data_IF_218206442558
#
_entry.id   IF_218206442558
#
_cell.length_a   1.000
_cell.length_b   1.000
_cell.length_c   1.000
_cell.angle_alpha   90.00
_cell.angle_beta   90.00
_cell.angle_gamma   90.00
#
_symmetry.space_group_name_H-M   'P 1'
#
loop_
_entity.id
_entity.type
_entity.pdbx_description
1 polymer ?
#
# COMPACT_ATOMS: atom_id res chain seq x y z
N UNK A 1 -15.89 -8.77 -1.52
CA UNK A 1 -16.07 -7.72 -0.99
C UNK A 1 -14.97 -6.61 -0.75
N UNK A 2 -13.65 -6.40 -1.16
CA UNK A 2 -12.83 -6.69 -1.20
C UNK A 2 -11.70 -5.46 -1.47
N UNK A 3 -11.29 -4.42 0.30
CA UNK A 3 -10.31 -3.81 -0.48
C UNK A 3 -9.39 -4.68 -0.19
N UNK A 4 -8.26 -4.52 -1.52
CA UNK A 4 -6.83 -5.22 -1.65
C UNK A 4 -5.90 -4.54 -2.02
N UNK A 5 -4.83 -4.69 -1.97
CA UNK A 5 -3.64 -4.06 -2.29
C UNK A 5 -3.86 -3.29 -4.01
N UNK A 6 -4.64 -4.07 -4.89
CA UNK A 6 -4.75 -3.50 -6.01
C UNK A 6 -5.93 -2.31 -6.13
N UNK A 7 -7.08 -2.48 -5.27
CA UNK A 7 -7.99 -2.11 -5.61
C UNK A 7 -7.97 -0.11 -4.93
N UNK A 8 -6.77 -0.01 -3.76
CA UNK A 8 -6.32 0.43 -3.51
C UNK A 8 -5.42 1.58 -4.04
N UNK A 9 -4.40 0.73 -5.46
CA UNK A 9 -3.62 1.59 -6.40
C UNK A 9 -4.55 2.14 -7.37
N UNK A 10 -5.87 1.08 -7.68
CA UNK A 10 -6.95 1.77 -8.19
C UNK A 10 -7.33 3.57 -7.95
N UNK A 11 -7.78 3.03 -6.89
CA UNK A 11 -8.72 4.27 -5.93
C UNK A 11 -7.36 5.36 -6.00
N UNK A 12 -6.31 4.64 -5.78
CA UNK A 12 -5.29 6.25 -5.72
C UNK A 12 -5.07 6.88 -6.96
N UNK A 13 -5.14 6.12 -8.41
CA UNK A 13 -4.86 6.47 -9.83
C UNK A 13 -5.77 7.25 -10.12
N UNK A 14 -7.50 6.89 -9.76
CA UNK A 14 -8.22 7.87 -9.76
C UNK A 14 -8.43 9.20 -8.97
N UNK A 15 -7.72 9.04 -7.88
CA UNK A 15 -7.72 10.12 -6.80
C UNK A 15 -6.26 11.41 -7.84
N UNK A 16 -5.56 10.92 -7.76
CA UNK A 16 -4.12 11.60 -8.63
C UNK A 16 -4.71 12.03 -10.37
N UNK A 17 -5.65 11.21 -10.68
CA UNK A 17 -6.27 11.85 -11.90
C UNK A 17 -7.19 12.66 -12.02
N UNK A 18 -7.69 12.82 -11.17
CA UNK A 18 -8.71 14.10 -10.18
C UNK A 18 -8.29 15.26 -9.99
N UNK A 19 -6.70 15.14 -9.57
CA UNK A 19 -6.23 16.43 -8.40
C UNK A 19 -4.83 16.66 -9.32
N UNK A 20 -4.50 16.38 -10.67
CA UNK A 20 -3.26 15.89 -11.68
C UNK A 20 -1.60 16.29 -10.79
N UNK A 21 -2.74 14.77 -10.01
CA UNK A 21 -1.24 14.21 -9.24
C UNK A 21 -0.60 13.11 -10.57
N UNK A 22 0.65 12.98 -10.29
CA UNK A 22 1.39 11.43 -11.00
C UNK A 22 1.43 10.87 -10.35
N UNK A 23 0.96 9.59 -10.54
CA UNK A 23 0.59 8.14 -9.74
C UNK A 23 2.07 7.31 -10.35
N UNK A 24 2.38 6.88 -9.57
CA UNK A 24 3.77 5.16 -9.88
C UNK A 24 2.83 4.08 -9.16
N UNK A 25 3.05 3.19 -9.58
CA UNK A 25 2.80 2.05 -9.06
C UNK A 25 3.71 1.24 -9.11
N UNK A 26 4.62 0.10 -7.89
CA UNK A 26 5.36 -0.21 -8.23
C UNK A 26 4.86 -1.52 -7.48
N UNK A 27 5.16 -3.10 -8.13
CA UNK A 27 4.65 -4.20 -7.97
C UNK A 27 5.56 -5.86 -8.40
N UNK A 28 5.39 -6.70 -8.08
CA UNK A 28 6.18 -7.93 -9.22
C UNK A 28 7.48 -7.54 -9.05
N UNK A 29 8.51 -7.98 -9.92
CA UNK A 29 9.38 -8.23 -10.18
C UNK A 29 10.24 -7.07 -9.19
N UNK A 30 9.90 -5.91 -9.93
CA UNK A 30 10.21 -4.32 -9.93
C UNK A 30 10.02 -4.06 -8.36
N UNK A 31 9.00 -4.83 -7.75
CA UNK A 31 9.12 -4.05 -5.95
C UNK A 31 9.80 -5.16 -5.72
N UNK A 32 10.36 -6.11 -5.84
CA UNK A 32 11.20 -7.16 -5.11
C UNK A 32 12.59 -6.48 -5.54
N UNK A 33 13.29 -6.15 -7.24
CA UNK A 33 14.28 -5.62 -6.84
C UNK A 33 14.50 -4.15 -6.15
N UNK A 34 13.70 -3.32 -6.46
CA UNK A 34 13.40 -1.59 -5.89
C UNK A 34 13.14 -1.55 -4.74
N UNK A 35 12.66 -2.69 -3.91
CA UNK A 35 11.97 -1.91 -2.36
C UNK A 35 11.90 -3.54 -1.91
N UNK A 36 12.78 -4.74 -1.53
CA UNK A 36 12.71 -6.35 -1.38
C UNK A 36 12.45 -6.04 0.04
N UNK A 37 12.28 -5.37 1.15
CA UNK A 37 11.58 -5.42 2.25
C UNK A 37 10.07 -4.97 2.29
N UNK A 38 9.64 -4.31 0.96
CA UNK A 38 8.26 -4.50 0.76
C UNK A 38 7.78 -5.70 0.36
N UNK A 39 8.73 -6.15 -0.65
CA UNK A 39 8.03 -7.43 -1.21
C UNK A 39 8.07 -8.82 -0.21
N UNK A 40 9.19 -8.93 0.39
CA UNK A 40 9.08 -9.77 1.35
C UNK A 40 8.18 -9.64 2.37
N UNK A 41 7.56 -8.98 3.30
CA UNK A 41 6.61 -8.66 4.25
C UNK A 41 5.02 -9.31 3.28
N UNK A 42 5.58 -8.63 2.23
CA UNK A 42 3.84 -9.07 1.30
C UNK A 42 3.76 -10.28 0.59
N UNK A 43 4.87 -10.67 0.50
CA UNK A 43 4.90 -12.17 -1.00
C UNK A 43 4.25 -13.54 -0.04
N UNK A 44 4.00 -13.64 0.89
CA UNK A 44 2.59 -14.80 1.74
C UNK A 44 1.01 -14.58 1.19
N UNK A 45 1.25 -13.33 0.69
CA UNK A 45 -0.35 -13.09 0.00
C UNK A 45 -0.63 -13.43 -1.12
N UNK A 46 -1.80 -14.24 -1.36
CA UNK A 46 -2.27 -14.29 -2.72
C UNK A 46 -2.72 -13.16 -3.96
N UNK A 47 -2.97 -11.54 -2.96
CA UNK A 47 -3.39 -10.71 -3.35
C UNK A 47 -1.78 -9.84 -2.91
N UNK A 48 -0.89 -9.77 -3.90
CA UNK A 48 0.60 -9.35 -3.81
C UNK A 48 0.48 -8.11 -3.87
N UNK A 49 2.10 -7.84 -2.96
CA UNK A 49 2.41 -5.97 -2.47
C UNK A 49 2.34 -5.12 -3.53
N UNK A 50 2.20 -3.87 -3.44
CA UNK A 50 2.34 -3.34 -3.97
C UNK A 50 3.06 -1.61 -3.30
N UNK A 51 3.65 -0.73 -4.08
CA UNK A 51 4.16 0.37 -3.46
C UNK A 51 3.40 1.40 -4.44
N UNK A 52 2.97 2.35 -4.08
CA UNK A 52 2.16 3.41 -4.55
C UNK A 52 2.91 4.52 -4.31
N UNK A 53 3.24 5.97 -5.00
CA UNK A 53 4.04 6.86 -5.04
C UNK A 53 3.06 8.00 -5.58
N UNK A 54 2.28 9.04 -4.79
CA UNK A 54 1.42 10.22 -5.43
C UNK A 54 2.57 11.55 -5.42
N UNK A 55 3.00 12.06 -6.26
CA UNK A 55 3.64 13.66 -6.62
C UNK A 55 2.61 14.28 -7.21
N UNK A 56 2.62 15.65 -6.20
CA UNK A 56 1.84 16.66 -7.00
C UNK A 56 2.63 18.28 -6.40
N UNK A 57 2.37 18.84 -7.14
CA UNK A 57 2.68 20.28 -6.35
C UNK A 57 3.62 20.78 -7.68
N UNK A 58 4.26 22.04 -7.26
CA UNK A 58 5.75 22.76 -8.22
C UNK A 58 6.97 21.80 -7.34
N UNK A 59 7.77 21.99 -8.05
CA UNK A 59 9.36 21.54 -8.01
C UNK A 59 9.88 22.46 -6.72
N UNK A 60 9.72 23.94 -7.17
CA UNK A 60 10.42 25.02 -6.33
C UNK A 60 9.36 24.81 -4.80
N UNK A 61 7.76 24.13 -4.33
CA UNK A 61 7.87 24.57 -3.35
C UNK A 61 8.52 23.48 -2.18
N UNK A 62 8.41 24.01 -0.76
CA UNK A 62 8.72 23.35 0.05
C UNK A 62 8.13 21.57 -0.24
N UNK A 63 8.77 20.24 -0.09
CA UNK A 63 8.88 19.59 -0.17
C UNK A 63 8.05 18.74 0.60
N UNK A 64 6.85 18.14 1.15
CA UNK A 64 6.45 17.09 2.10
C UNK A 64 6.07 16.07 1.83
N UNK A 65 6.18 14.99 2.20
CA UNK A 65 6.14 13.22 2.29
C UNK A 65 5.40 12.98 3.14
N UNK A 66 3.99 12.35 2.94
CA UNK A 66 3.37 11.34 3.82
C UNK A 66 3.27 10.05 3.44
N UNK A 67 3.84 9.35 4.08
CA UNK A 67 3.95 7.69 4.68
C UNK A 67 3.16 6.86 4.99
N UNK A 68 1.94 6.39 4.23
CA UNK A 68 0.79 5.60 5.37
C UNK A 68 1.45 4.39 5.16
N UNK A 69 0.97 3.55 6.26
CA UNK A 69 0.79 2.21 6.08
C UNK A 69 -0.11 1.33 5.62
N UNK A 70 0.46 1.09 4.27
CA UNK A 70 -0.86 0.38 3.82
C UNK A 70 -0.97 -0.84 3.73
N UNK A 71 -0.84 -1.48 5.27
CA UNK A 71 -1.37 -3.30 4.96
C UNK A 71 -2.67 -3.31 5.01
N UNK A 72 -3.03 -3.64 4.20
CA UNK A 72 -4.47 -3.94 3.43
C UNK A 72 -5.65 -5.39 4.76
N UNK A 73 -4.40 -6.26 4.87
CA UNK A 73 -5.25 -6.92 5.62
C UNK A 73 -3.82 -7.89 6.38
N UNK A 74 -4.03 -7.48 7.89
CA UNK A 74 -2.90 -8.35 8.76
C UNK A 74 -3.10 -9.37 9.35
N UNK A 75 -2.75 -10.83 8.89
CA UNK A 75 -3.28 -12.11 9.55
C UNK A 75 -1.93 -12.30 10.26
N UNK A 76 -1.06 -11.72 11.07
CA UNK A 76 -0.41 -11.86 11.73
C UNK A 76 0.78 -12.87 11.28
N UNK A 77 0.72 -13.43 10.06
CA UNK A 77 2.49 -13.64 9.65
C UNK A 77 2.29 -15.10 9.76
N UNK A 78 3.72 -15.35 10.35
CA UNK A 78 4.25 -17.24 10.78
C UNK A 78 3.72 -16.98 12.23
N UNK A 79 3.63 -15.87 13.20
CA UNK A 79 2.80 -15.89 14.57
C UNK A 79 1.21 -15.58 14.65
N UNK A 80 0.67 -16.75 14.13
CA UNK A 80 -0.90 -16.77 14.31
C UNK A 80 -1.21 -16.12 15.38
N UNK A 81 -2.24 -15.22 15.09
CA UNK A 81 -3.05 -14.43 16.41
C UNK A 81 -4.17 -15.44 16.82
N UNK A 82 -4.27 -15.33 17.93
CA UNK A 82 -5.49 -16.16 18.55
C UNK A 82 -7.03 -15.21 18.50
N UNK A 83 -8.33 -16.11 18.09
CA UNK A 83 -9.26 -15.71 17.60
C UNK A 83 -9.84 -14.30 17.49
N UNK A 84 -9.68 -13.62 19.03
CA UNK A 84 -9.87 -12.39 19.73
C UNK A 84 -8.88 -11.14 19.00
N UNK A 85 -7.95 -11.54 18.33
CA UNK A 85 -7.32 -10.07 17.86
C UNK A 85 -7.77 -10.11 16.37
N UNK A 86 -8.67 -10.59 15.32
CA UNK A 86 -9.16 -10.65 14.29
C UNK A 86 -10.36 -10.15 13.89
N UNK A 87 -10.78 -9.86 14.76
CA UNK A 87 -12.05 -9.33 14.49
C UNK A 87 -12.28 -7.81 14.65
N UNK A 88 -11.12 -7.29 15.03
CA UNK A 88 -10.77 -5.73 14.83
C UNK A 88 -9.86 -5.32 13.84
N UNK A 89 -9.23 -6.18 13.16
CA UNK A 89 -8.23 -5.57 12.22
C UNK A 89 -8.35 -5.12 10.47
N UNK A 90 -9.91 -4.43 10.23
CA UNK A 90 -9.69 -3.86 9.13
C UNK A 90 -10.17 -2.42 9.28
N UNK A 91 -9.40 -1.83 10.39
CA UNK A 91 -8.70 -0.97 10.45
C UNK A 91 -6.99 -0.28 10.07
N UNK A 92 -6.35 -1.23 10.14
CA UNK A 92 -4.82 -1.23 9.50
C UNK A 92 -4.82 -0.18 8.33
N UNK A 93 -5.52 0.71 7.85
CA UNK A 93 -5.26 1.38 6.80
C UNK A 93 -5.51 3.16 6.85
N UNK A 94 -5.65 3.03 7.89
CA UNK A 94 -5.55 4.68 8.53
C UNK A 94 -4.61 5.42 8.84
N UNK A 95 -3.68 5.25 8.08
CA UNK A 95 -2.18 6.08 8.20
C UNK A 95 -1.89 6.69 6.93
#
# INVERSE_FOLDING_TARGET
GDLGPAEVAETAKRLGAAHGAKVTVTHGKRLEAGYPMIHAVGRGSARGPRLIDLRWGSKDAPSVTLVGKGVVFDSGGLDLKNAAGMLRMKKDMGG
#
